data_IF_144574465151
#
_entry.id   IF_144574465151
#
_cell.length_a   1.000
_cell.length_b   1.000
_cell.length_c   1.000
_cell.angle_alpha   90.00
_cell.angle_beta   90.00
_cell.angle_gamma   90.00
#
_symmetry.space_group_name_H-M   'P 1'
#
loop_
_entity.id
_entity.type
_entity.pdbx_description
1 polymer ?
#
# COMPACT_ATOMS: atom_id res chain seq x y z
N UNK A 1 12.01 -26.99 17.08
CA UNK A 1 11.42 -26.98 15.90
C UNK A 1 10.64 -26.04 15.89
N UNK A 2 11.21 -24.81 14.79
CA UNK A 2 10.42 -23.93 14.50
C UNK A 2 9.21 -24.65 13.70
N UNK A 3 7.61 -23.91 14.02
CA UNK A 3 6.44 -23.78 14.00
C UNK A 3 6.80 -22.71 12.67
N UNK A 4 6.63 -22.97 11.48
CA UNK A 4 6.84 -22.18 10.48
C UNK A 4 5.38 -21.06 10.90
N UNK A 5 5.22 -20.10 10.92
CA UNK A 5 4.27 -19.35 11.13
C UNK A 5 3.74 -19.20 9.82
N UNK A 6 2.69 -20.11 9.36
CA UNK A 6 1.55 -19.77 8.45
C UNK A 6 0.71 -18.45 8.66
N UNK A 7 1.13 -17.73 7.60
CA UNK A 7 0.44 -16.47 7.49
C UNK A 7 -1.32 -16.32 7.54
N UNK A 8 -1.68 -15.61 8.30
CA UNK A 8 -3.45 -16.19 7.84
C UNK A 8 -3.93 -15.70 6.60
N UNK A 9 -5.54 -16.52 5.98
CA UNK A 9 -5.86 -16.56 4.69
C UNK A 9 -5.70 -14.61 4.47
N UNK A 10 -5.38 -14.24 3.19
CA UNK A 10 -5.94 -13.01 2.81
C UNK A 10 -6.84 -12.34 3.58
N UNK A 11 -7.10 -11.03 3.86
CA UNK A 11 -8.57 -10.14 4.25
C UNK A 11 -8.28 -9.37 2.98
N UNK A 12 -9.36 -9.76 1.75
CA UNK A 12 -9.87 -9.27 0.78
C UNK A 12 -10.96 -8.44 1.27
N UNK A 13 -10.86 -6.94 1.42
CA UNK A 13 -11.70 -6.22 2.08
C UNK A 13 -12.93 -5.72 1.34
N UNK A 14 -13.47 -5.94 -0.05
CA UNK A 14 -14.18 -5.95 -0.97
C UNK A 14 -15.13 -6.82 -0.79
N UNK A 15 -14.52 -8.20 -0.23
CA UNK A 15 -15.10 -10.15 0.08
C UNK A 15 -15.52 -9.34 1.07
N UNK A 16 -15.74 -8.96 2.56
CA UNK A 16 -16.19 -9.08 3.90
C UNK A 16 -17.75 -8.48 3.71
N UNK A 17 -18.08 -9.07 4.37
CA UNK A 17 -19.94 -8.53 3.99
C UNK A 17 -19.74 -7.08 4.86
N UNK A 18 -20.92 -6.46 4.25
CA UNK A 18 -20.49 -4.84 4.89
C UNK A 18 -21.24 -4.21 6.17
N UNK A 19 -22.30 -5.22 6.48
CA UNK A 19 -22.66 -5.43 7.82
C UNK A 19 -24.05 -4.06 7.86
N UNK A 20 -24.24 -3.55 6.69
CA UNK A 20 -24.98 -1.98 7.38
C UNK A 20 -23.85 -0.82 7.23
N UNK A 21 -22.75 -0.85 7.57
CA UNK A 21 -21.65 0.15 7.57
C UNK A 21 -21.04 0.19 6.37
N UNK A 22 -19.97 1.61 6.08
CA UNK A 22 -19.80 1.89 4.83
C UNK A 22 -18.53 1.67 4.46
N UNK A 23 -17.60 1.37 3.44
CA UNK A 23 -16.13 1.04 3.48
C UNK A 23 -15.15 1.37 3.81
N UNK A 24 -15.34 2.70 4.97
CA UNK A 24 -14.38 3.01 5.45
C UNK A 24 -14.22 2.62 7.06
N UNK A 25 -15.91 2.32 7.38
CA UNK A 25 -15.95 1.89 8.97
C UNK A 25 -15.08 0.30 8.33
N UNK A 26 -15.33 -0.24 7.43
CA UNK A 26 -15.00 -1.75 7.31
C UNK A 26 -13.12 -1.48 7.09
N UNK A 27 -12.64 -0.90 6.46
CA UNK A 27 -11.46 -0.22 6.59
C UNK A 27 -10.71 -0.11 8.06
N UNK A 28 -11.24 0.35 8.73
CA UNK A 28 -10.98 0.99 10.08
C UNK A 28 -10.88 -0.58 11.10
N UNK A 29 -11.85 -1.30 10.89
CA UNK A 29 -12.33 -2.50 11.87
C UNK A 29 -10.92 -3.18 11.52
N UNK A 30 -10.13 -3.46 10.61
CA UNK A 30 -9.21 -4.03 9.59
C UNK A 30 -8.37 -3.67 9.43
N UNK A 31 -7.84 -1.97 10.41
CA UNK A 31 -6.58 -1.59 10.26
C UNK A 31 -6.18 -1.67 11.40
N UNK A 32 -6.10 -2.82 12.47
CA UNK A 32 -4.80 -3.69 12.88
C UNK A 32 -4.03 -4.40 12.58
N UNK A 33 -3.06 -3.88 11.88
CA UNK A 33 -1.57 -4.26 11.09
C UNK A 33 -0.46 -3.47 11.67
N UNK A 34 0.51 -4.48 11.75
CA UNK A 34 1.71 -3.66 11.74
C UNK A 34 2.85 -3.10 10.22
N UNK A 35 2.32 -3.28 9.10
CA UNK A 35 2.50 -2.84 7.77
C UNK A 35 2.06 -3.03 7.13
N UNK A 36 1.59 -1.94 6.34
CA UNK A 36 0.63 -1.25 5.17
C UNK A 36 1.68 -1.36 4.03
N UNK A 37 1.26 -1.99 2.53
CA UNK A 37 1.60 -1.87 1.75
C UNK A 37 0.32 -1.71 0.47
N UNK A 38 0.99 0.05 0.35
CA UNK A 38 -0.50 0.35 -0.76
C UNK A 38 0.63 0.52 -2.26
N UNK A 39 -0.65 0.38 -3.24
CA UNK A 39 -0.11 0.34 -4.58
C UNK A 39 -0.89 1.70 -5.28
N UNK A 40 -0.35 2.37 -5.78
CA UNK A 40 -0.44 3.57 -6.50
C UNK A 40 -0.62 3.25 -7.92
N UNK A 41 -1.67 2.90 -8.80
CA UNK A 41 -1.99 2.37 -10.33
C UNK A 41 -2.91 3.18 -11.11
N UNK A 42 -2.37 3.29 -11.91
CA UNK A 42 -3.37 4.49 -12.69
C UNK A 42 -4.53 4.14 -13.12
N UNK A 43 -5.49 4.47 -11.88
CA UNK A 43 -6.79 3.46 -12.12
C UNK A 43 -8.13 5.09 -12.52
N UNK A 44 -7.43 6.14 -11.97
CA UNK A 44 -8.68 7.06 -12.35
C UNK A 44 -7.88 8.15 -12.76
N UNK A 45 -8.17 8.96 -13.66
CA UNK A 45 -7.60 10.50 -14.16
C UNK A 45 -8.73 11.42 -13.33
N UNK A 46 -7.97 12.37 -13.16
CA UNK A 46 -8.03 13.76 -11.97
C UNK A 46 -7.05 14.73 -12.89
N UNK A 47 -7.68 16.22 -12.37
CA UNK A 47 -7.01 17.36 -13.01
C UNK A 47 -7.03 18.72 -12.13
N UNK A 48 -6.38 19.06 -11.77
CA UNK A 48 -6.48 20.59 -11.01
C UNK A 48 -7.43 21.38 -12.00
N UNK A 49 -8.26 22.42 -11.44
CA UNK A 49 -9.55 23.40 -11.75
C UNK A 49 -8.57 23.53 -13.11
N UNK A 50 -9.39 23.73 -14.34
CA UNK A 50 -8.44 24.20 -15.83
C UNK A 50 -7.27 23.78 -16.58
N UNK A 51 -7.01 22.42 -16.17
CA UNK A 51 -6.32 21.75 -16.39
C UNK A 51 -6.47 20.40 -17.14
N UNK A 52 -5.38 19.69 -17.83
CA UNK A 52 -6.33 18.64 -18.23
C UNK A 52 -6.02 17.57 -17.42
N UNK A 53 -6.79 16.49 -18.34
CA UNK A 53 -6.74 15.28 -16.84
C UNK A 53 -5.28 14.39 -17.16
N UNK A 54 -4.90 13.83 -15.76
CA UNK A 54 -3.89 12.93 -15.80
C UNK A 54 -4.09 11.94 -15.11
N UNK A 55 -3.52 10.87 -15.46
CA UNK A 55 -3.77 9.25 -14.53
C UNK A 55 -3.59 9.68 -13.73
N UNK A 56 -3.93 8.77 -12.74
CA UNK A 56 -3.91 8.90 -11.19
C UNK A 56 -4.56 7.81 -10.10
N UNK A 57 -4.15 7.57 -8.70
CA UNK A 57 -4.61 6.61 -7.75
C UNK A 57 -6.01 6.79 -7.52
N UNK A 58 -6.65 5.51 -7.23
CA UNK A 58 -8.24 6.27 -7.02
C UNK A 58 -7.98 7.13 -5.18
N UNK A 59 -8.88 8.01 -5.23
CA UNK A 59 -8.83 9.09 -3.49
C UNK A 59 -8.88 8.26 -2.72
N UNK A 60 -9.48 7.10 -2.66
CA UNK A 60 -9.89 6.26 -1.62
C UNK A 60 -8.50 5.72 -1.06
N UNK A 61 -7.77 5.08 -2.23
CA UNK A 61 -6.20 5.10 -2.03
C UNK A 61 -5.24 5.90 -1.15
N UNK A 62 -5.92 7.36 -1.85
CA UNK A 62 -4.60 8.63 -1.38
C UNK A 62 -5.00 8.46 0.19
N UNK A 63 -6.17 8.73 0.19
CA UNK A 63 -6.63 8.46 1.64
C UNK A 63 -6.33 7.42 2.65
N UNK A 64 -6.56 6.26 2.40
CA UNK A 64 -6.06 5.12 3.04
C UNK A 64 -4.18 5.02 3.64
N UNK A 65 -3.75 5.56 2.38
CA UNK A 65 -2.22 6.05 2.55
C UNK A 65 -2.27 6.51 3.72
N UNK A 66 -2.57 8.25 3.17
CA UNK A 66 -2.86 9.14 4.86
C UNK A 66 -3.00 8.30 6.09
N UNK A 67 -4.01 7.77 5.91
CA UNK A 67 -4.58 7.16 7.37
C UNK A 67 -3.60 6.35 8.03
N UNK A 68 -2.50 5.15 6.88
CA UNK A 68 -1.95 4.32 7.57
C UNK A 68 -0.42 4.83 7.95
N UNK A 69 -0.23 5.87 7.33
CA UNK A 69 0.76 7.00 7.85
C UNK A 69 0.34 7.82 9.18
N UNK A 70 -0.52 8.07 9.45
CA UNK A 70 -0.94 8.57 10.40
C UNK A 70 -0.91 7.88 11.83
N UNK A 71 -1.69 6.03 11.45
CA UNK A 71 -1.62 5.47 12.15
C UNK A 71 -0.22 4.52 12.53
N UNK A 72 0.16 4.39 12.13
CA UNK A 72 1.32 3.35 11.80
C UNK A 72 2.56 4.09 11.86
N UNK A 73 2.92 5.28 11.65
CA UNK A 73 4.00 5.84 11.01
C UNK A 73 4.85 5.09 9.90
N UNK A 74 5.60 6.65 9.36
CA UNK A 74 5.82 6.71 7.67
C UNK A 74 6.93 5.39 7.84
N UNK A 75 7.09 5.08 8.67
CA UNK A 75 8.56 3.35 9.19
C UNK A 75 7.74 2.24 8.61
N UNK A 76 6.28 2.51 9.06
CA UNK A 76 5.61 0.92 8.27
C UNK A 76 4.60 1.30 7.68
N UNK A 77 5.06 1.92 6.27
CA UNK A 77 4.07 2.14 4.98
C UNK A 77 5.01 2.39 4.23
N UNK A 78 4.74 1.10 3.10
CA UNK A 78 5.42 1.03 1.64
C UNK A 78 4.53 1.57 1.07
N UNK A 79 4.94 2.05 0.05
CA UNK A 79 4.56 2.71 -1.08
C UNK A 79 4.50 2.35 -2.93
N UNK A 80 3.98 1.93 -3.62
CA UNK A 80 4.68 1.41 -5.03
C UNK A 80 3.53 2.42 -5.81
N UNK A 81 3.98 2.76 -6.58
CA UNK A 81 3.53 3.33 -7.61
C UNK A 81 3.97 2.57 -9.57
N UNK A 82 2.47 2.52 -9.92
CA UNK A 82 2.67 2.14 -11.01
C UNK A 82 2.76 3.15 -12.57
N UNK A 83 4.10 3.46 -13.40
CA UNK A 83 3.72 4.15 -14.20
C UNK A 83 3.55 5.92 -13.56
N UNK A 84 3.15 6.80 -14.22
CA UNK A 84 2.78 8.35 -14.00
C UNK A 84 1.69 8.22 -13.64
N UNK A 85 1.78 8.41 -12.04
CA UNK A 85 0.33 8.75 -11.16
C UNK A 85 0.65 10.48 -10.75
N UNK A 86 -0.50 11.06 -10.78
CA UNK A 86 -0.68 12.46 -10.66
C UNK A 86 -0.89 12.31 -8.49
N UNK A 87 -0.22 12.76 -7.91
CA UNK A 87 -0.19 12.79 -6.58
C UNK A 87 -0.18 14.59 -6.10
N UNK A 88 -0.84 14.11 -4.86
CA UNK A 88 -0.84 15.27 -3.64
C UNK A 88 0.61 15.92 -3.51
N UNK A 89 0.37 17.34 -3.80
CA UNK A 89 1.72 18.37 -3.77
C UNK A 89 2.20 17.44 -2.54
N UNK A 90 1.55 17.89 -1.61
CA UNK A 90 2.56 17.33 0.00
C UNK A 90 2.95 16.16 -0.05
N UNK A 91 2.96 15.22 -0.38
CA UNK A 91 3.34 14.17 -0.97
C UNK A 91 4.33 13.37 -1.95
N UNK A 92 4.27 14.69 -2.68
CA UNK A 92 6.00 14.37 -3.88
C UNK A 92 6.63 14.19 -3.54
N UNK A 93 7.41 14.72 -2.21
CA UNK A 93 8.85 14.77 -1.70
C UNK A 93 9.07 12.87 -1.08
N UNK A 94 7.76 12.43 -1.12
CA UNK A 94 8.33 10.95 -0.50
C UNK A 94 9.00 10.17 -1.76
N UNK A 95 9.97 9.43 -1.04
CA UNK A 95 10.57 8.18 -1.56
C UNK A 95 9.79 7.20 -2.36
N UNK A 96 9.00 7.09 -3.63
CA UNK A 96 8.12 6.27 -3.92
C UNK A 96 8.80 4.97 -4.64
N UNK A 97 8.36 3.89 -4.32
CA UNK A 97 9.07 2.65 -5.25
C UNK A 97 7.89 2.18 -6.33
N UNK A 98 8.84 1.85 -7.62
CA UNK A 98 8.46 1.32 -9.28
C UNK A 98 7.71 0.36 -8.76
N UNK A 99 6.56 -0.15 -9.48
CA UNK A 99 5.71 -1.30 -9.38
C UNK A 99 6.49 -1.67 -10.93
N UNK A 100 7.63 -2.03 -10.55
CA UNK A 100 8.12 -2.54 -11.97
C UNK A 100 8.10 -4.15 -12.42
N UNK A 101 7.60 -4.75 -13.53
CA UNK A 101 7.42 -5.98 -14.61
C UNK A 101 8.04 -6.62 -14.07
N UNK A 102 9.80 -7.05 -13.95
CA UNK A 102 10.84 -7.62 -13.26
C UNK A 102 10.59 -8.26 -12.00
N UNK A 103 10.03 -7.46 -11.55
CA UNK A 103 9.68 -7.58 -9.73
C UNK A 103 10.55 -7.29 -8.97
N UNK A 104 11.56 -6.43 -8.99
CA UNK A 104 12.25 -5.90 -7.83
C UNK A 104 11.62 -5.02 -7.06
N UNK A 105 10.50 -4.37 -6.99
CA UNK A 105 9.61 -4.02 -5.73
C UNK A 105 9.75 -4.91 -4.61
N UNK A 106 9.62 -6.53 -4.92
CA UNK A 106 9.61 -7.55 -3.90
C UNK A 106 11.09 -7.74 -2.87
N UNK A 107 12.25 -6.78 -3.68
CA UNK A 107 13.63 -7.59 -2.91
C UNK A 107 13.18 -5.66 -2.35
N UNK A 108 12.72 -4.92 -2.77
CA UNK A 108 12.75 -3.42 -1.88
C UNK A 108 11.79 -3.71 -0.84
N UNK A 109 10.46 -3.97 -0.99
CA UNK A 109 9.74 -4.16 0.45
C UNK A 109 10.11 -5.42 1.53
N UNK A 110 10.69 -6.28 0.90
CA UNK A 110 11.72 -7.33 2.02
C UNK A 110 12.89 -6.24 2.64
N UNK A 111 13.01 -5.40 2.22
CA UNK A 111 14.23 -4.83 2.89
C UNK A 111 13.77 -3.73 3.99
N UNK A 112 12.68 -3.05 3.38
CA UNK A 112 11.85 -2.05 4.56
C UNK A 112 10.98 -2.97 5.68
N UNK A 113 10.68 -4.66 5.48
CA UNK A 113 10.03 -4.96 6.10
C UNK A 113 10.96 -5.54 7.27
N UNK A 114 12.13 -5.84 6.74
CA UNK A 114 13.31 -6.01 7.76
C UNK A 114 13.80 -4.95 8.62
N UNK A 115 13.85 -4.20 7.74
CA UNK A 115 14.18 -2.34 8.95
C UNK A 115 13.07 -2.29 9.86
N UNK A 116 11.64 -2.33 9.56
CA UNK A 116 10.44 -2.59 10.51
C UNK A 116 10.76 -3.49 11.74
N UNK A 117 11.49 -4.65 11.47
CA UNK A 117 11.93 -5.45 12.74
C UNK A 117 10.90 -6.89 12.08
N UNK A 118 10.06 -6.91 11.06
CA UNK A 118 9.64 -8.22 10.15
C UNK A 118 10.80 -9.25 10.08
N UNK A 119 10.34 -10.67 9.99
CA UNK A 119 11.26 -11.94 9.79
C UNK A 119 10.71 -12.20 8.12
N UNK A 120 12.14 -12.26 7.78
CA UNK A 120 12.10 -12.14 6.52
C UNK A 120 12.66 -13.23 6.16
N UNK A 121 12.18 -14.04 5.22
CA UNK A 121 12.91 -15.35 4.55
C UNK A 121 13.04 -14.94 2.95
N UNK A 122 14.46 -14.91 3.28
CA UNK A 122 15.54 -14.45 2.03
C UNK A 122 15.44 -15.69 0.55
N UNK A 123 15.18 -16.64 0.79
CA UNK A 123 15.12 -17.67 0.00
C UNK A 123 13.60 -17.62 -0.64
N UNK A 124 12.81 -17.21 -0.60
CA UNK A 124 11.82 -17.02 -1.36
C UNK A 124 12.04 -16.03 -2.37
N UNK A 125 12.83 -15.20 -2.18
CA UNK A 125 12.83 -13.76 -2.87
C UNK A 125 13.79 -14.08 -4.07
N UNK A 126 14.79 -15.43 -4.41
CA UNK A 126 14.88 -15.43 -5.24
C UNK A 126 14.31 -15.80 -6.35
N UNK A 127 14.36 -15.80 -7.92
CA UNK A 127 13.80 -16.27 -9.01
C UNK A 127 14.01 -17.63 -9.25
#
# INVERSE_FOLDING_TARGET
MPIAAAFPEAIVLHEQANRGGTNIEKFETNSDVGYAVVLLTPDNEGAKTGSAASPRARQNVIFEWGYFVGRLGREHVFAIKKGDVELPSDIQGWVWEVLDDYGAWRQKLAKELAAAGFSIDWSKLTP
#
